data_IF_709017785584
#
_entry.id   IF_709017785584
#
_cell.length_a   1.000
_cell.length_b   1.000
_cell.length_c   1.000
_cell.angle_alpha   90.00
_cell.angle_beta   90.00
_cell.angle_gamma   90.00
#
_symmetry.space_group_name_H-M   'P 1'
#
loop_
_entity.id
_entity.type
_entity.pdbx_description
1 polymer ?
#
# COMPACT_ATOMS: atom_id res chain seq x y z
N UNK A 1 9.44 3.83 -11.74
CA UNK A 1 9.34 4.12 -9.82
C UNK A 1 10.36 2.92 -9.90
N UNK A 2 10.98 3.96 -8.37
CA UNK A 2 11.80 3.25 -8.04
C UNK A 2 10.95 2.57 -6.60
N UNK A 3 11.65 1.84 -5.96
CA UNK A 3 10.61 1.38 -4.58
C UNK A 3 10.81 2.39 -3.36
N UNK A 4 11.54 2.83 -3.51
CA UNK A 4 12.14 4.32 -2.37
C UNK A 4 10.41 4.93 -3.45
N UNK A 5 10.31 5.66 -3.94
CA UNK A 5 9.07 6.35 -4.16
C UNK A 5 7.75 5.56 -4.21
N UNK A 6 8.12 5.04 -4.43
CA UNK A 6 6.16 3.61 -4.54
C UNK A 6 6.22 3.04 -2.87
N UNK A 7 7.10 3.14 -2.16
CA UNK A 7 6.85 3.04 -0.70
C UNK A 7 6.39 4.31 -0.09
N UNK A 8 6.77 5.95 -0.41
CA UNK A 8 6.15 6.75 -0.09
C UNK A 8 4.45 6.97 -0.47
N UNK A 9 4.46 6.82 -2.18
CA UNK A 9 3.09 6.90 -2.44
C UNK A 9 1.96 5.73 -1.78
N UNK A 10 2.24 4.49 -1.59
CA UNK A 10 1.77 3.60 -0.54
C UNK A 10 1.33 4.53 0.80
N UNK A 11 2.03 5.04 1.56
CA UNK A 11 1.96 5.34 2.49
C UNK A 11 0.88 6.73 2.18
N UNK A 12 0.86 7.48 1.70
CA UNK A 12 0.21 8.60 1.07
C UNK A 12 -1.56 7.69 0.60
N UNK A 13 -1.37 6.77 0.05
CA UNK A 13 -2.61 5.70 -0.68
C UNK A 13 -2.96 5.10 0.87
N UNK A 14 -2.67 4.66 1.81
CA UNK A 14 -3.02 4.25 3.18
C UNK A 14 -3.77 5.25 3.72
N UNK A 15 -3.03 6.87 3.97
CA UNK A 15 -3.43 7.71 4.86
C UNK A 15 -5.01 8.10 4.35
N UNK A 16 -4.79 8.09 2.84
CA UNK A 16 -6.04 8.03 2.19
C UNK A 16 -7.28 7.26 2.64
N UNK A 17 -7.21 5.86 2.92
CA UNK A 17 -7.78 5.32 3.25
C UNK A 17 -8.35 4.51 1.74
N UNK A 18 -7.75 4.53 0.51
CA UNK A 18 -7.65 4.25 -1.16
C UNK A 18 -7.54 3.01 -1.01
N UNK A 19 -6.70 2.36 -0.18
CA UNK A 19 -5.79 0.77 -0.18
C UNK A 19 -5.11 0.91 1.34
N UNK A 20 -6.17 -0.82 0.86
CA UNK A 20 -5.08 -1.67 2.49
C UNK A 20 -4.43 -2.80 2.64
N UNK A 21 -3.60 -2.84 3.43
CA UNK A 21 -2.96 -4.01 3.41
C UNK A 21 -3.32 -5.01 3.80
N UNK A 22 -2.79 -6.10 2.84
CA UNK A 22 -3.60 -7.61 3.04
C UNK A 22 -2.35 -8.63 4.21
N UNK A 23 -0.90 -8.30 3.68
CA UNK A 23 -0.01 -9.04 4.06
C UNK A 23 1.73 -8.09 4.28
N UNK A 24 2.08 -8.65 4.77
CA UNK A 24 3.47 -8.12 5.04
C UNK A 24 4.52 -9.50 5.51
N UNK A 25 5.71 -9.49 4.66
CA UNK A 25 6.17 -10.30 4.66
C UNK A 25 7.79 -9.15 4.35
N UNK A 26 9.13 -10.07 4.35
CA UNK A 26 10.11 -8.77 4.91
C UNK A 26 10.70 -8.86 3.16
N UNK A 27 10.02 -9.93 2.42
CA UNK A 27 10.51 -9.37 1.60
C UNK A 27 9.34 -8.91 0.35
N UNK A 28 8.27 -8.90 0.84
CA UNK A 28 7.46 -8.76 0.12
C UNK A 28 6.43 -8.16 0.88
N UNK A 29 5.65 -7.13 0.24
CA UNK A 29 4.06 -6.39 1.09
C UNK A 29 2.97 -6.25 0.10
N UNK A 30 2.06 -6.94 0.23
CA UNK A 30 0.98 -6.97 -0.70
C UNK A 30 -0.46 -6.00 -0.38
N UNK A 31 -0.82 -5.10 -0.89
CA UNK A 31 -1.91 -4.16 -0.83
C UNK A 31 -2.69 -4.53 -1.93
N UNK A 32 -4.13 -4.08 -1.92
CA UNK A 32 -5.40 -4.09 -1.96
C UNK A 32 -6.15 -2.73 -1.92
N UNK A 33 -6.91 -2.72 -3.33
CA UNK A 33 -7.66 -1.37 -2.97
C UNK A 33 -8.96 -1.56 -1.91
N UNK A 34 -8.94 -0.54 -1.05
CA UNK A 34 -10.12 -0.33 -0.03
C UNK A 34 -11.24 -0.17 -1.08
N UNK A 35 -12.57 -0.89 -0.92
CA UNK A 35 -13.68 -0.38 -1.71
C UNK A 35 -15.05 -0.52 -0.47
N UNK A 36 -15.69 0.55 -0.50
CA UNK A 36 -16.52 1.32 0.68
C UNK A 36 -17.51 -0.48 0.46
N UNK A 37 -17.66 -1.54 1.52
CA UNK A 37 -18.84 -1.79 2.09
C UNK A 37 -19.91 -1.18 3.00
#
# INVERSE_FOLDING_TARGET
INGSLARRAIKDLMARGSIRMISAHSSQQIYTRATNT
#
